data_IF_198957035976
#
_entry.id   IF_198957035976
#
_cell.length_a   1.000
_cell.length_b   1.000
_cell.length_c   1.000
_cell.angle_alpha   90.00
_cell.angle_beta   90.00
_cell.angle_gamma   90.00
#
_symmetry.space_group_name_H-M   'P 1'
#
loop_
_entity.id
_entity.type
_entity.pdbx_description
1 polymer ?
#
# COMPACT_ATOMS: atom_id res chain seq x y z
N UNK A 1 4.57 -20.11 8.68
CA UNK A 1 2.96 -19.65 9.27
C UNK A 1 2.73 -18.31 8.29
N UNK A 2 1.04 -18.31 8.57
CA UNK A 2 0.04 -17.57 7.76
C UNK A 2 0.52 -16.12 8.39
N UNK A 3 1.39 -15.03 6.81
CA UNK A 3 1.24 -13.37 7.55
C UNK A 3 -0.01 -12.76 7.38
N UNK A 4 -1.34 -13.54 6.64
CA UNK A 4 -2.08 -12.42 6.55
C UNK A 4 -3.14 -14.02 6.49
N UNK A 5 -4.15 -13.76 7.56
CA UNK A 5 -5.68 -14.77 7.95
C UNK A 5 -6.55 -13.62 8.03
N UNK A 6 -7.70 -14.55 6.70
CA UNK A 6 -8.77 -13.63 6.41
C UNK A 6 -9.80 -15.28 6.76
N UNK A 7 -10.61 -14.67 8.06
CA UNK A 7 -11.83 -15.29 8.29
C UNK A 7 -13.23 -15.30 8.51
N UNK A 8 -13.88 -15.70 7.38
CA UNK A 8 -15.37 -15.57 7.67
C UNK A 8 -16.00 -14.73 7.57
N UNK A 9 -15.06 -13.92 6.34
CA UNK A 9 -15.57 -12.04 6.24
C UNK A 9 -16.75 -12.31 5.15
N UNK A 10 -17.42 -11.31 5.65
CA UNK A 10 -18.68 -10.78 4.62
C UNK A 10 -19.11 -9.46 4.33
N UNK A 11 -19.67 -8.96 3.61
CA UNK A 11 -19.76 -7.98 3.30
C UNK A 11 -21.05 -7.44 2.37
N UNK A 12 -21.75 -6.56 2.87
CA UNK A 12 -22.98 -6.20 2.04
C UNK A 12 -23.09 -4.83 1.65
N UNK A 13 -23.72 -4.81 0.72
CA UNK A 13 -24.38 -2.88 0.54
C UNK A 13 -25.63 -3.34 0.15
N UNK A 14 -26.41 -2.75 1.05
CA UNK A 14 -27.48 -2.66 0.82
C UNK A 14 -28.55 -4.27 1.15
N UNK A 15 -29.12 -3.74 -0.27
CA UNK A 15 -29.38 -5.58 -0.58
C UNK A 15 -28.31 -6.59 -1.09
N UNK A 16 -27.98 -6.04 -1.77
CA UNK A 16 -26.37 -6.93 -2.15
C UNK A 16 -24.87 -7.74 -1.57
N UNK A 17 -24.78 -8.80 -1.95
CA UNK A 17 -24.30 -9.75 -0.70
C UNK A 17 -23.11 -10.05 -1.27
N UNK A 18 -21.84 -8.83 -1.27
CA UNK A 18 -20.63 -8.52 -2.30
C UNK A 18 -19.48 -9.58 -1.53
N UNK A 19 -19.71 -10.08 -0.73
CA UNK A 19 -18.56 -11.01 0.30
C UNK A 19 -19.33 -12.12 1.00
N UNK A 20 -19.20 -13.40 0.88
CA UNK A 20 -19.92 -14.18 1.52
C UNK A 20 -19.12 -15.47 2.43
N UNK A 21 -18.62 -14.91 3.54
CA UNK A 21 -17.88 -16.22 4.64
C UNK A 21 -16.60 -16.56 3.68
N UNK A 22 -15.84 -15.55 2.93
CA UNK A 22 -14.90 -15.96 2.42
C UNK A 22 -13.63 -15.92 3.58
N UNK A 23 -12.66 -17.25 3.51
CA UNK A 23 -11.46 -17.66 3.72
C UNK A 23 -10.77 -17.89 2.93
N UNK A 24 -9.22 -16.46 3.65
CA UNK A 24 -8.22 -16.97 2.87
C UNK A 24 -6.81 -17.15 3.90
N UNK A 25 -5.65 -17.61 3.61
CA UNK A 25 -4.80 -17.59 4.38
C UNK A 25 -3.00 -17.62 3.24
N UNK A 26 -2.79 -16.43 3.37
CA UNK A 26 -1.42 -16.35 2.55
C UNK A 26 0.09 -16.60 3.71
N UNK A 27 0.51 -17.52 3.05
CA UNK A 27 1.89 -17.53 4.02
C UNK A 27 3.26 -16.85 3.59
N UNK A 28 3.80 -16.50 4.50
CA UNK A 28 5.36 -15.46 4.00
C UNK A 28 6.17 -15.44 3.01
N UNK A 29 6.48 -14.51 2.11
CA UNK A 29 6.86 -14.97 1.28
C UNK A 29 6.58 -15.89 0.13
N UNK A 30 5.13 -15.80 -0.04
CA UNK A 30 4.40 -16.84 -1.01
C UNK A 30 3.83 -15.45 -1.99
N UNK A 31 3.76 -15.62 -2.93
CA UNK A 31 2.56 -15.22 -3.98
C UNK A 31 1.16 -16.37 -4.06
N UNK A 32 0.03 -14.98 -4.15
CA UNK A 32 -1.34 -15.57 -4.31
C UNK A 32 -1.88 -14.79 -5.58
N UNK A 33 -2.82 -15.57 -6.11
CA UNK A 33 -4.45 -15.12 -7.23
C UNK A 33 -5.45 -15.07 -6.65
N UNK A 34 -6.04 -13.63 -6.71
CA UNK A 34 -7.45 -14.38 -6.51
C UNK A 34 -7.83 -13.80 -8.12
N UNK A 35 -8.99 -14.67 -8.40
CA UNK A 35 -9.22 -15.08 -9.61
C UNK A 35 -10.57 -15.02 -9.77
N UNK A 36 -11.72 -14.65 -10.93
CA UNK A 36 -13.10 -14.81 -10.70
C UNK A 36 -13.33 -13.63 -11.71
N UNK A 37 -15.23 -13.57 -11.89
CA UNK A 37 -15.24 -12.79 -12.96
C UNK A 37 -15.40 -11.30 -12.06
N UNK A 38 -16.40 -10.11 -13.33
CA UNK A 38 -15.84 -8.88 -12.62
C UNK A 38 -17.46 -9.12 -11.70
N UNK A 39 -17.67 -8.25 -10.59
CA UNK A 39 -18.27 -8.24 -9.85
C UNK A 39 -17.93 -9.46 -8.34
N UNK A 40 -17.34 -10.43 -8.80
CA UNK A 40 -17.24 -11.48 -8.02
C UNK A 40 -16.29 -10.81 -6.00
N UNK A 41 -16.60 -9.75 -6.12
CA UNK A 41 -16.71 -9.20 -4.73
C UNK A 41 -14.40 -8.74 -4.32
N UNK A 42 -13.68 -9.21 -5.35
CA UNK A 42 -12.15 -9.00 -5.40
C UNK A 42 -11.83 -8.01 -5.11
N UNK A 43 -12.32 -6.57 -5.91
CA UNK A 43 -11.98 -5.36 -5.06
C UNK A 43 -12.00 -5.29 -3.65
N UNK A 44 -13.63 -5.81 -3.25
CA UNK A 44 -14.35 -5.48 -2.07
C UNK A 44 -13.60 -6.52 -1.07
N UNK A 45 -12.99 -7.30 -0.98
CA UNK A 45 -12.31 -7.86 -0.24
C UNK A 45 -10.79 -7.10 0.16
N UNK A 46 -10.22 -6.78 -1.48
CA UNK A 46 -8.85 -5.88 -1.15
C UNK A 46 -9.66 -4.60 -0.83
N UNK A 47 -10.25 -4.26 -0.39
CA UNK A 47 -10.63 -3.00 -0.01
C UNK A 47 -10.67 -3.01 1.56
N UNK A 48 -11.06 -4.19 1.86
CA UNK A 48 -11.53 -4.99 3.19
C UNK A 48 -9.90 -4.93 4.06
N UNK A 49 -9.10 -5.52 3.42
CA UNK A 49 -7.89 -5.67 3.94
C UNK A 49 -7.08 -4.49 4.28
N UNK A 50 -7.08 -3.48 3.35
CA UNK A 50 -6.29 -2.54 3.32
C UNK A 50 -7.27 -1.25 4.14
N UNK A 51 -8.13 -1.50 4.67
CA UNK A 51 -9.10 -0.74 5.85
C UNK A 51 -10.20 0.28 5.26
N UNK A 52 -9.68 0.40 3.58
CA UNK A 52 -10.78 1.38 3.02
C UNK A 52 -12.61 0.77 3.03
N UNK A 53 -12.81 -0.72 3.41
CA UNK A 53 -14.22 -1.10 3.82
C UNK A 53 -13.90 -1.98 5.30
N UNK A 54 -14.77 -1.65 6.08
CA UNK A 54 -14.59 -2.52 6.96
C UNK A 54 -15.84 -3.29 6.92
N UNK A 55 -15.25 -4.51 6.59
CA UNK A 55 -16.56 -5.94 6.49
C UNK A 55 -17.89 -6.24 7.69
N UNK A 56 -18.97 -6.65 7.05
CA UNK A 56 -19.70 -6.65 8.73
C UNK A 56 -19.62 -7.96 9.31
N UNK A 57 -19.11 -8.97 8.97
CA UNK A 57 -18.83 -10.33 9.33
C UNK A 57 -17.04 -10.82 9.58
N UNK A 58 -16.66 -11.63 10.17
CA UNK A 58 -15.63 -12.25 10.61
C UNK A 58 -14.38 -11.96 10.95
N UNK A 59 -12.75 -11.76 10.57
CA UNK A 59 -11.79 -11.12 11.05
C UNK A 59 -10.67 -11.18 10.08
N UNK A 60 -9.66 -10.18 10.06
CA UNK A 60 -8.76 -10.36 9.29
C UNK A 60 -7.55 -10.14 9.89
N UNK A 61 -6.25 -11.24 9.90
CA UNK A 61 -5.42 -10.57 11.04
C UNK A 61 -3.94 -10.45 9.96
N UNK A 62 -3.07 -9.52 10.61
CA UNK A 62 -1.67 -9.53 9.67
C UNK A 62 -0.59 -9.72 10.80
N UNK A 63 0.15 -10.46 10.55
CA UNK A 63 1.16 -10.94 11.65
C UNK A 63 0.80 -10.88 13.11
N UNK A 64 -0.43 -11.70 13.11
CA UNK A 64 -0.63 -12.04 14.64
C UNK A 64 -1.90 -10.75 15.18
N UNK A 65 -1.87 -9.73 14.22
CA UNK A 65 -2.81 -8.50 14.73
C UNK A 65 -3.92 -8.48 13.61
N UNK A 66 -5.03 -7.85 14.69
CA UNK A 66 -6.27 -7.58 13.90
C UNK A 66 -6.01 -5.90 12.85
N UNK A 67 -6.38 -5.95 11.39
CA UNK A 67 -6.62 -5.27 10.88
C UNK A 67 -7.84 -4.26 11.19
N UNK A 68 -9.32 -4.81 11.83
CA UNK A 68 -9.99 -4.71 11.64
C UNK A 68 -10.66 -3.39 12.61
N UNK A 69 -10.86 -2.31 12.04
CA UNK A 69 -11.50 -0.75 12.35
C UNK A 69 -10.19 0.13 12.81
N UNK A 70 -8.97 -0.77 12.31
CA UNK A 70 -7.88 0.56 12.12
C UNK A 70 -7.88 1.48 10.55
N UNK A 71 -7.48 2.30 10.96
CA UNK A 71 -7.19 3.41 9.74
C UNK A 71 -6.41 2.76 8.42
N UNK A 72 -6.70 3.13 7.26
CA UNK A 72 -5.52 3.01 6.44
C UNK A 72 -4.14 3.04 6.33
N UNK A 73 -3.93 4.23 6.93
CA UNK A 73 -2.41 4.28 7.44
C UNK A 73 -1.93 3.50 8.37
N UNK A 74 -3.07 3.18 9.51
CA UNK A 74 -2.30 2.47 10.33
C UNK A 74 -2.16 0.86 9.95
N UNK A 75 -2.84 0.50 8.75
CA UNK A 75 -2.38 -0.87 8.21
C UNK A 75 -1.37 -0.66 7.40
N UNK A 76 -0.96 0.29 6.44
CA UNK A 76 0.18 0.82 6.16
C UNK A 76 1.27 1.10 6.86
N UNK A 77 1.12 1.25 8.03
CA UNK A 77 2.49 1.57 8.89
C UNK A 77 2.80 -0.19 9.49
N UNK A 78 1.86 -1.27 9.10
CA UNK A 78 1.78 -2.39 10.02
C UNK A 78 2.36 -3.36 8.47
N UNK A 79 2.71 -2.84 7.30
CA UNK A 79 3.16 -3.46 5.76
C UNK A 79 2.07 -3.85 5.27
N UNK A 80 0.76 -3.70 5.29
CA UNK A 80 0.12 -3.86 3.91
C UNK A 80 -0.01 -3.26 3.12
N UNK A 81 0.31 -2.86 2.15
CA UNK A 81 0.51 -1.83 1.06
C UNK A 81 -0.73 -2.02 -0.20
N UNK A 82 -1.12 -1.44 -0.58
CA UNK A 82 -1.80 -1.61 -1.86
C UNK A 82 -1.11 -0.92 -2.88
N UNK A 83 -1.35 -1.32 -4.55
CA UNK A 83 -1.05 -0.32 -5.60
C UNK A 83 -2.39 -0.38 -6.17
N UNK A 84 -2.78 0.70 -6.93
CA UNK A 84 -4.04 0.52 -7.33
C UNK A 84 -4.48 0.56 -9.16
N UNK A 85 -5.35 0.51 -9.53
CA UNK A 85 -5.49 0.62 -10.89
C UNK A 85 -4.95 1.29 -12.00
N UNK A 86 -5.09 2.84 -11.45
CA UNK A 86 -4.53 4.27 -11.95
C UNK A 86 -3.22 4.59 -10.79
N UNK A 87 -2.31 4.47 -11.60
CA UNK A 87 -1.00 4.58 -10.40
C UNK A 87 -1.40 6.44 -9.80
N UNK A 88 -1.21 6.72 -8.60
CA UNK A 88 -1.45 7.42 -7.25
C UNK A 88 -0.06 7.77 -6.89
N UNK A 89 0.19 8.90 -7.87
CA UNK A 89 1.82 9.67 -7.66
C UNK A 89 1.10 11.41 -7.56
N UNK A 90 2.56 11.51 -7.45
CA UNK A 90 2.11 13.20 -7.08
C UNK A 90 3.10 13.65 -8.24
N UNK A 91 2.20 14.05 -8.87
CA UNK A 91 2.64 14.26 -10.80
C UNK A 91 3.70 15.70 -10.41
N UNK A 92 3.18 16.69 -9.86
CA UNK A 92 4.01 17.94 -9.90
C UNK A 92 5.45 17.68 -8.98
N UNK A 93 5.40 16.67 -8.36
CA UNK A 93 7.11 16.39 -8.00
C UNK A 93 7.67 15.43 -8.57
N UNK A 94 8.94 15.78 -8.68
CA UNK A 94 9.87 15.35 -9.16
C UNK A 94 10.02 13.22 -8.92
N UNK A 95 10.56 12.33 -9.27
CA UNK A 95 10.57 10.53 -9.14
C UNK A 95 10.92 10.42 -7.41
N UNK A 96 12.29 11.76 -7.43
CA UNK A 96 13.03 11.67 -5.99
C UNK A 96 11.98 12.10 -4.58
N UNK A 97 11.94 13.00 -4.90
CA UNK A 97 10.53 13.55 -4.10
C UNK A 97 9.17 12.60 -3.64
N UNK A 98 8.65 12.17 -4.71
CA UNK A 98 7.43 10.75 -4.86
C UNK A 98 7.97 9.76 -3.62
N UNK A 99 9.39 8.82 -3.95
CA UNK A 99 10.24 8.09 -3.70
C UNK A 99 10.53 8.77 -1.64
N UNK A 100 10.76 9.99 -1.80
CA UNK A 100 10.75 10.68 -0.35
C UNK A 100 9.72 10.85 0.73
N UNK A 101 7.88 10.94 -0.05
CA UNK A 101 6.78 10.74 0.84
C UNK A 101 7.08 9.51 1.86
N UNK A 102 7.06 8.12 1.34
CA UNK A 102 6.83 7.11 1.98
C UNK A 102 7.94 6.73 3.27
N UNK A 103 9.32 6.96 2.36
CA UNK A 103 10.45 6.78 3.17
C UNK A 103 10.37 7.37 4.25
N UNK A 104 9.36 9.31 4.71
CA UNK A 104 9.18 9.76 5.85
C UNK A 104 8.10 9.16 6.46
N UNK A 105 7.29 9.07 5.86
CA UNK A 105 5.94 8.35 6.87
C UNK A 105 6.65 6.89 7.28
N UNK A 106 7.29 6.16 6.66
CA UNK A 106 7.59 5.01 7.60
C UNK A 106 8.51 5.01 8.89
N UNK A 107 9.41 6.16 8.74
CA UNK A 107 10.64 6.33 9.80
C UNK A 107 9.96 7.13 10.82
N UNK A 108 8.91 8.24 10.54
CA UNK A 108 8.08 8.86 11.30
C UNK A 108 7.13 8.46 11.63
N UNK A 109 5.79 7.99 11.48
CA UNK A 109 4.70 7.26 11.38
C UNK A 109 4.01 8.35 11.18
N UNK A 110 2.47 8.24 11.51
CA UNK A 110 1.47 9.72 11.07
C UNK A 110 1.60 10.92 11.69
N UNK A 111 3.07 11.19 13.18
CA UNK A 111 2.62 12.65 13.02
C UNK A 111 4.04 12.57 14.31
N UNK A 112 5.26 13.25 13.47
CA UNK A 112 6.31 14.15 14.27
C UNK A 112 6.68 15.32 13.69
N UNK A 113 6.67 16.18 14.73
CA UNK A 113 6.96 17.67 14.90
C UNK A 113 8.19 17.46 14.44
N UNK A 114 9.19 16.49 13.55
CA UNK A 114 10.19 16.30 12.71
C UNK A 114 10.87 17.73 11.79
N UNK A 115 9.29 17.78 11.16
CA UNK A 115 9.22 18.75 9.76
C UNK A 115 10.08 19.92 9.61
N UNK A 116 10.30 20.58 10.89
CA UNK A 116 11.35 21.14 10.94
C UNK A 116 13.08 21.50 10.63
N UNK A 117 13.41 20.18 10.56
CA UNK A 117 14.64 19.84 10.18
C UNK A 117 14.82 19.64 8.93
N UNK A 118 15.81 21.26 8.01
CA UNK A 118 16.28 20.53 7.09
C UNK A 118 16.05 19.15 6.09
N UNK A 119 16.00 18.79 5.23
CA UNK A 119 15.89 18.01 4.36
C UNK A 119 17.20 17.15 4.24
N UNK A 120 18.19 18.20 4.42
CA UNK A 120 19.91 17.76 3.91
C UNK A 120 20.59 17.08 4.77
N UNK A 121 19.84 17.20 6.31
CA UNK A 121 20.41 16.59 7.75
C UNK A 121 19.40 15.09 7.77
N UNK A 122 18.92 14.92 6.70
CA UNK A 122 17.93 13.45 6.72
C UNK A 122 18.92 12.20 5.66
N UNK A 123 20.18 12.07 5.90
CA UNK A 123 20.64 11.69 4.73
C UNK A 123 20.26 9.79 4.86
N UNK A 124 20.02 9.41 5.57
CA UNK A 124 19.01 7.62 6.28
C UNK A 124 18.22 8.04 4.90
N UNK A 125 17.12 8.37 5.43
CA UNK A 125 16.09 8.95 4.38
C UNK A 125 16.20 8.90 2.96
N UNK A 126 16.87 10.01 2.49
CA UNK A 126 17.42 10.18 1.05
C UNK A 126 18.06 9.13 0.98
N UNK A 127 18.96 8.35 1.22
CA UNK A 127 19.64 7.46 0.74
C UNK A 127 18.67 6.22 0.49
N UNK A 128 17.83 5.80 1.52
CA UNK A 128 16.81 4.96 1.24
C UNK A 128 16.35 4.81 0.20
N UNK A 129 15.72 6.50 0.02
CA UNK A 129 15.16 6.24 -1.23
C UNK A 129 15.51 6.07 -2.83
N UNK A 130 17.12 6.72 -2.55
CA UNK A 130 18.07 6.43 -4.24
C UNK A 130 18.30 5.07 -4.05
N UNK A 131 18.25 4.04 -2.91
CA UNK A 131 18.36 2.60 -2.81
C UNK A 131 17.43 1.91 -3.70
N UNK A 132 15.96 2.32 -3.37
CA UNK A 132 14.68 2.10 -4.25
C UNK A 132 14.84 2.51 -5.17
N UNK A 133 15.24 3.47 -5.79
CA UNK A 133 15.00 4.15 -7.43
C UNK A 133 16.23 3.51 -7.92
N UNK A 134 17.45 3.06 -7.15
CA UNK A 134 18.16 1.98 -8.14
C UNK A 134 17.52 0.57 -8.35
N UNK A 135 17.00 0.01 -7.40
CA UNK A 135 16.10 -1.46 -7.81
C UNK A 135 15.16 -1.45 -8.43
N UNK A 136 14.07 -0.02 -8.53
CA UNK A 136 13.34 -0.22 -9.58
C UNK A 136 13.52 0.56 -10.66
N UNK A 137 14.69 0.53 -11.03
CA UNK A 137 15.68 1.38 -12.64
C UNK A 137 15.39 2.39 -12.81
N UNK A 138 15.09 3.72 -11.87
CA UNK A 138 14.40 4.82 -12.04
C UNK A 138 15.62 5.63 -11.35
N UNK A 139 16.41 5.69 -11.11
CA UNK A 139 17.33 6.04 -10.31
C UNK A 139 18.20 7.50 -11.18
N UNK A 140 18.15 7.36 -12.74
CA UNK A 140 18.44 8.26 -14.26
C UNK A 140 17.40 9.13 -14.39
N UNK A 141 16.15 8.91 -13.46
CA UNK A 141 15.04 9.88 -14.03
C UNK A 141 14.41 10.55 -12.57
N UNK A 142 15.46 10.51 -11.62
CA UNK A 142 15.33 11.01 -10.40
C UNK A 142 14.47 12.71 -10.39
N UNK A 143 15.31 13.44 -10.89
CA UNK A 143 15.08 14.70 -11.15
C UNK A 143 13.70 15.09 -12.35
N UNK A 144 13.07 14.41 -12.69
CA UNK A 144 12.27 14.01 -13.56
C UNK A 144 10.65 14.28 -13.12
N UNK A 145 10.14 15.05 -13.61
CA UNK A 145 8.67 15.18 -12.65
C UNK A 145 8.12 14.47 -13.18
N UNK A 146 7.32 13.46 -12.04
CA UNK A 146 6.24 11.99 -12.44
C UNK A 146 5.39 12.76 -13.20
N UNK A 147 4.90 13.81 -13.51
CA UNK A 147 3.88 13.81 -14.49
C UNK A 147 4.56 13.39 -16.06
N UNK A 148 5.11 13.85 -16.17
CA UNK A 148 6.39 13.10 -17.40
C UNK A 148 6.81 12.27 -17.71
N UNK A 149 6.36 11.15 -16.41
CA UNK A 149 6.48 9.89 -16.91
C UNK A 149 6.51 8.84 -17.99
N UNK A 150 6.36 7.88 -18.17
CA UNK A 150 6.03 6.90 -18.73
C UNK A 150 4.90 6.06 -18.11
N UNK A 151 3.43 5.53 -18.78
CA UNK A 151 3.22 4.84 -17.81
C UNK A 151 3.51 3.76 -17.27
N UNK A 152 4.61 3.22 -17.56
CA UNK A 152 5.41 1.93 -17.01
C UNK A 152 5.98 2.43 -15.91
N UNK A 153 7.01 3.75 -16.42
CA UNK A 153 7.70 4.35 -15.31
C UNK A 153 6.84 4.70 -13.95
N UNK A 154 5.65 5.18 -14.04
CA UNK A 154 4.77 5.74 -12.94
C UNK A 154 3.99 4.57 -12.56
N UNK A 155 3.78 3.29 -13.35
CA UNK A 155 3.62 2.16 -12.08
C UNK A 155 4.76 1.43 -11.39
N UNK A 156 6.19 1.56 -11.51
CA UNK A 156 7.26 1.03 -10.97
C UNK A 156 7.58 2.54 -9.91
N UNK A 157 7.44 3.25 -10.30
CA UNK A 157 6.81 4.52 -8.94
C UNK A 157 6.32 4.16 -8.07
N UNK A 158 4.72 3.49 -8.13
CA UNK A 158 4.11 3.42 -7.43
C UNK A 158 4.10 2.39 -6.44
N UNK A 159 4.72 0.88 -7.34
CA UNK A 159 5.37 0.01 -6.59
C UNK A 159 6.34 0.14 -5.65
N UNK A 160 7.21 1.19 -5.65
CA UNK A 160 8.45 1.54 -5.20
C UNK A 160 8.00 2.32 -3.78
N UNK A 161 6.79 3.10 -3.97
CA UNK A 161 6.11 3.89 -2.46
C UNK A 161 5.64 3.56 -2.07
N UNK A 162 5.23 1.58 -2.34
CA UNK A 162 4.40 0.58 -1.41
C UNK A 162 5.29 0.08 -0.24
#
# INVERSE_FOLDING_TARGET
MAILEVKNVGKRFGGLQALSNVNLSVAENSVHAIIGPNGAGKSTLLNCLVGKLIPDTGSVMFDGQSVLGRKPYEINQMGISRVFQTPEIFGDLSVQENMLIPCFAKRDGAFQMNALTAMSSQRDVIEKAEEMLVEMKLADKRHMHAASMSRGDKRRLEIAMC
#
